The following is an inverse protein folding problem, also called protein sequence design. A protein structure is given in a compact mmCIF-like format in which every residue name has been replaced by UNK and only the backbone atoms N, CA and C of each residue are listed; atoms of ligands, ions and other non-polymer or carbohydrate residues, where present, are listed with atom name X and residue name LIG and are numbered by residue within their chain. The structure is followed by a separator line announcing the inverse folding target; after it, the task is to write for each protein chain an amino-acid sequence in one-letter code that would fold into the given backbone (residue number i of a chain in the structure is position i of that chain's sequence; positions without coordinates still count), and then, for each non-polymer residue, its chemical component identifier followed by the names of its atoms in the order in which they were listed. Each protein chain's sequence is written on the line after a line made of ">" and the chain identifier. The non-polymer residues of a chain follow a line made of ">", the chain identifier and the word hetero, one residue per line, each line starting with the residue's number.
data_IF_139109097781
#
_entry.id   IF_139109097781
#
_cell.length_a   1.000
_cell.length_b   1.000
_cell.length_c   1.000
_cell.angle_alpha   90.00
_cell.angle_beta   90.00
_cell.angle_gamma   90.00
#
_symmetry.space_group_name_H-M   'P 1'
#
loop_
_entity.id
_entity.type
_entity.pdbx_description
1 polymer ?
#
# COMPACT_ATOMS: atom_id res chain seq x y z
N UNK A 1 -7.06 1.69 6.56
CA UNK A 1 -5.74 1.49 6.39
C UNK A 1 -4.90 0.55 5.88
N UNK A 2 -4.11 0.82 5.09
CA UNK A 2 -3.57 0.06 4.48
C UNK A 2 -2.07 -0.57 5.28
N UNK A 3 -1.63 -1.55 4.74
CA UNK A 3 -0.09 -2.32 5.08
C UNK A 3 0.37 -2.85 4.17
N UNK A 4 1.77 -2.47 3.88
CA UNK A 4 2.68 -2.90 2.96
C UNK A 4 2.88 -4.81 3.54
N UNK A 5 3.13 -5.77 2.22
CA UNK A 5 3.34 -6.64 2.91
C UNK A 5 4.55 -7.50 1.89
N UNK A 6 5.67 -7.99 2.62
CA UNK A 6 6.61 -8.77 1.88
C UNK A 6 6.80 -9.96 1.70
N UNK A 7 7.17 -10.43 0.67
CA UNK A 7 7.42 -11.94 -0.02
C UNK A 7 8.49 -12.58 0.67
N UNK A 8 8.99 -13.79 0.34
CA UNK A 8 9.64 -14.93 0.67
C UNK A 8 10.83 -14.12 0.35
N UNK A 9 11.09 -13.28 -0.70
CA UNK A 9 12.54 -12.69 -0.79
C UNK A 9 12.67 -11.27 0.00
N UNK A 10 11.73 -11.19 0.65
CA UNK A 10 12.15 -9.83 1.57
C UNK A 10 11.53 -8.20 0.69
N UNK A 11 10.92 -8.31 -0.63
CA UNK A 11 10.60 -7.62 -1.28
C UNK A 11 9.02 -7.15 -1.09
N UNK A 12 8.41 -6.24 -1.33
CA UNK A 12 6.97 -5.33 -0.96
C UNK A 12 6.19 -6.27 -2.41
N UNK A 13 5.73 -6.70 -2.48
CA UNK A 13 4.70 -7.31 -3.31
C UNK A 13 3.05 -7.01 -3.56
N UNK A 14 3.27 -6.61 -2.17
CA UNK A 14 1.08 -6.66 -2.20
C UNK A 14 1.10 -5.34 -0.85
N UNK A 15 -0.35 -4.94 -1.32
CA UNK A 15 -0.72 -4.39 0.10
C UNK A 15 -2.11 -5.06 0.62
N UNK A 16 -2.22 -4.95 1.73
CA UNK A 16 -3.55 -5.68 2.32
C UNK A 16 -4.30 -4.48 3.26
N UNK A 17 -5.55 -5.07 3.24
CA UNK A 17 -6.20 -4.18 4.36
C UNK A 17 -6.49 -4.35 5.68
N UNK A 18 -5.91 -3.34 6.50
CA UNK A 18 -5.87 -3.84 7.86
C UNK A 18 -6.98 -4.11 8.77
N UNK A 19 -7.48 -5.37 9.22
CA UNK A 19 -8.17 -5.64 9.72
C UNK A 19 -9.78 -6.11 8.94
N UNK A 20 -8.98 -6.50 7.59
CA UNK A 20 -9.78 -7.74 7.13
C UNK A 20 -9.14 -8.41 6.14
N UNK A 21 -9.29 -9.60 5.63
CA UNK A 21 -8.16 -10.49 4.91
C UNK A 21 -7.91 -10.68 3.49
N UNK A 22 -7.79 -9.61 2.90
CA UNK A 22 -7.61 -9.18 1.87
C UNK A 22 -6.06 -8.37 1.30
N UNK A 23 -5.84 -9.35 0.64
CA UNK A 23 -4.64 -8.58 -0.22
C UNK A 23 -4.81 -8.24 -1.63
N UNK A 24 -4.12 -7.10 -1.84
CA UNK A 24 -3.86 -6.39 -3.26
C UNK A 24 -2.77 -6.81 -3.40
N UNK A 25 -2.64 -7.49 -5.32
CA UNK A 25 -1.34 -7.36 -5.67
C UNK A 25 -1.04 -5.72 -6.32
N UNK A 26 0.30 -6.04 -6.44
CA UNK A 26 0.48 -4.50 -7.11
C UNK A 26 0.41 -4.40 -8.71
N UNK A 27 -0.66 -4.58 -8.83
CA UNK A 27 -0.71 -5.07 -10.58
C UNK A 27 -1.78 -3.63 -11.33
N UNK A 28 -1.16 -2.87 -12.19
CA UNK A 28 -1.70 -1.45 -12.84
C UNK A 28 -2.95 -2.02 -13.63
N UNK A 29 -3.43 -2.98 -13.71
CA UNK A 29 -4.72 -3.50 -14.17
C UNK A 29 -5.86 -3.63 -13.16
N UNK A 30 -5.62 -3.70 -11.80
CA UNK A 30 -6.35 -4.01 -10.54
C UNK A 30 -7.04 -3.28 -10.28
N UNK A 31 -8.05 -2.82 -9.91
CA UNK A 31 -8.90 -1.64 -9.47
C UNK A 31 -9.05 -1.16 -8.12
N UNK A 32 -8.72 -2.71 -7.11
CA UNK A 32 -8.30 -2.32 -5.79
C UNK A 32 -6.85 -1.65 -5.87
N UNK A 33 -5.98 -2.14 -6.34
CA UNK A 33 -5.01 -1.24 -6.17
C UNK A 33 -4.64 0.40 -7.20
N UNK A 34 -5.60 0.14 -8.13
CA UNK A 34 -5.45 1.88 -8.39
C UNK A 34 -6.33 2.87 -7.49
N UNK A 35 -7.51 2.21 -6.80
CA UNK A 35 -7.95 3.26 -5.40
C UNK A 35 -7.16 3.24 -4.44
N UNK A 36 -6.39 2.38 -4.11
CA UNK A 36 -5.44 2.67 -3.21
C UNK A 36 -4.62 3.60 -3.34
N UNK A 37 -3.57 3.54 -4.57
CA UNK A 37 -2.91 4.46 -4.74
C UNK A 37 -3.60 5.85 -5.23
N UNK A 38 -4.51 5.94 -4.94
CA UNK A 38 -5.52 7.33 -5.18
C UNK A 38 -6.33 7.55 -3.59
N UNK A 39 -5.84 7.05 -3.56
CA UNK A 39 -6.67 7.20 -1.40
C UNK A 39 -5.31 7.83 -0.75
N UNK A 40 -4.01 7.18 -1.43
CA UNK A 40 -2.91 7.50 -0.32
C UNK A 40 -2.46 9.17 -0.94
N UNK A 41 -2.54 9.12 -2.30
CA UNK A 41 -2.05 9.78 -2.63
C UNK A 41 -2.93 11.20 -2.56
N UNK A 42 -4.67 10.99 -2.35
CA UNK A 42 -5.39 12.52 -1.73
C UNK A 42 -5.54 12.23 -0.06
N UNK A 43 -4.78 11.69 0.49
CA UNK A 43 -4.66 11.48 2.04
C UNK A 43 -6.09 11.28 2.15
N UNK A 44 -6.53 10.60 2.10
CA UNK A 44 -7.64 9.81 2.34
C UNK A 44 -7.54 8.29 3.11
N UNK A 45 -6.24 8.30 3.32
CA UNK A 45 -5.97 6.60 3.87
C UNK A 45 -4.76 6.84 4.50
N UNK A 46 -4.24 5.71 5.03
CA UNK A 46 -3.10 5.95 5.87
C UNK A 46 -2.02 4.57 5.24
N UNK A 47 -1.12 4.37 5.27
CA UNK A 47 -0.15 3.32 4.94
C UNK A 47 0.49 2.78 6.09
N UNK A 48 0.67 1.33 6.22
CA UNK A 48 1.59 0.89 7.18
C UNK A 48 2.73 0.33 6.71
N UNK A 49 4.21 0.32 7.03
CA UNK A 49 5.19 -0.26 6.10
C UNK A 49 4.88 -1.77 6.43
N UNK A 50 5.71 -2.68 6.26
CA UNK A 50 5.81 -3.73 6.32
C UNK A 50 6.24 -4.85 7.66
N UNK A 51 6.20 -4.20 8.32
CA UNK A 51 6.42 -3.96 9.97
C UNK A 51 5.87 -3.64 10.66
N UNK A 52 4.93 -2.88 10.17
CA UNK A 52 3.69 -2.48 10.96
C UNK A 52 3.47 -0.92 11.03
N UNK A 53 4.75 -0.17 10.81
CA UNK A 53 4.76 1.19 11.48
C UNK A 53 3.92 2.29 10.24
N UNK A 54 2.77 2.77 11.04
CA UNK A 54 2.65 3.47 10.08
C UNK A 54 3.32 5.04 9.73
N UNK A 55 3.33 4.93 8.73
CA UNK A 55 4.16 5.96 7.49
C UNK A 55 3.28 7.63 7.79
N UNK A 56 4.25 8.43 7.39
CA UNK A 56 3.76 9.94 7.46
C UNK A 56 2.44 9.77 6.01
N UNK A 57 1.68 10.84 5.99
CA UNK A 57 0.70 11.16 4.56
C UNK A 57 2.82 11.07 3.73
N UNK A 58 3.55 12.14 4.06
CA UNK A 58 4.15 12.80 3.01
C UNK A 58 5.04 11.19 2.45
N UNK A 59 5.24 10.61 3.28
CA UNK A 59 6.22 9.49 3.16
C UNK A 59 5.43 8.69 2.14
N UNK A 60 4.49 8.08 2.34
CA UNK A 60 3.14 7.21 1.75
C UNK A 60 2.81 7.84 0.50
N UNK A 61 2.73 9.10 0.26
CA UNK A 61 3.02 9.73 -0.97
C UNK A 61 3.83 9.62 -2.40
N UNK A 62 5.23 9.65 -1.27
CA UNK A 62 6.79 9.42 -2.23
C UNK A 62 6.68 8.24 -2.79
N UNK A 63 6.70 7.44 -1.49
CA UNK A 63 6.28 5.73 -2.26
C UNK A 63 5.62 4.78 -3.02
N UNK A 64 3.97 5.62 -3.03
CA UNK A 64 3.27 5.58 -4.00
C UNK A 64 3.46 5.53 -5.13
N UNK A 65 3.96 7.55 -5.48
CA UNK A 65 4.35 7.51 -6.87
C UNK A 65 5.42 7.21 -7.53
N UNK A 66 5.97 6.36 -7.16
CA UNK A 66 7.57 5.13 -7.59
C UNK A 66 6.66 3.76 -8.07
N UNK A 67 5.49 3.51 -7.32
CA UNK A 67 4.95 2.39 -8.35
C UNK A 67 4.53 2.22 -9.32
N UNK A 68 4.13 1.13 -9.64
CA UNK A 68 3.69 1.37 -11.66
C UNK A 68 2.32 1.58 -11.57
#
# INVERSE_FOLDING_TARGET
>A
MYKLQKNSLNEICAVTIVGQPISIPFDPANTDYANFKKEILADEAQLQDADGKTMTAEQAKTYVATLP
#
